data_IF_826299359472
#
_entry.id   IF_826299359472
#
_cell.length_a   1.000
_cell.length_b   1.000
_cell.length_c   1.000
_cell.angle_alpha   90.00
_cell.angle_beta   90.00
_cell.angle_gamma   90.00
#
_symmetry.space_group_name_H-M   'P 1'
#
loop_
_entity.id
_entity.type
_entity.pdbx_description
1 polymer ?
#
# COMPACT_ATOMS: atom_id res chain seq x y z
N UNK A 1 65.58 21.52 29.82
CA UNK A 1 66.16 21.60 29.20
C UNK A 1 65.69 20.76 27.70
N UNK A 2 66.29 21.47 26.88
CA UNK A 2 66.07 21.83 25.48
C UNK A 2 64.57 21.39 24.05
N UNK A 3 64.36 22.83 24.26
CA UNK A 3 64.62 24.11 22.98
C UNK A 3 64.91 23.03 21.93
N UNK A 4 63.85 22.93 20.43
CA UNK A 4 63.91 23.31 19.27
C UNK A 4 63.15 24.06 18.54
N UNK A 5 63.23 25.05 18.33
CA UNK A 5 62.31 25.87 17.55
C UNK A 5 62.80 26.29 15.77
N UNK A 6 62.39 25.75 15.14
CA UNK A 6 63.14 25.63 13.48
C UNK A 6 62.56 26.99 12.45
N UNK A 7 62.33 28.16 12.89
CA UNK A 7 62.24 28.93 12.06
C UNK A 7 62.79 30.06 12.60
N UNK A 8 63.82 30.56 12.34
CA UNK A 8 65.04 31.64 12.75
C UNK A 8 65.63 32.00 10.90
N UNK A 9 65.65 32.84 10.59
CA UNK A 9 66.39 34.09 10.57
C UNK A 9 67.36 33.90 9.32
N UNK A 10 67.40 34.42 8.02
CA UNK A 10 68.32 34.36 7.15
C UNK A 10 67.94 34.87 5.59
N UNK A 11 68.19 35.82 5.70
CA UNK A 11 69.25 36.87 4.59
C UNK A 11 68.74 36.41 3.35
N UNK A 12 68.43 37.72 2.45
CA UNK A 12 68.74 38.53 1.38
C UNK A 12 69.67 37.82 -0.02
N UNK A 13 69.00 38.04 -0.79
CA UNK A 13 69.46 38.10 -2.43
C UNK A 13 68.56 37.34 -3.70
N UNK A 14 67.87 38.25 -4.48
CA UNK A 14 68.41 37.91 -5.88
C UNK A 14 67.10 37.37 -6.52
N UNK A 15 66.62 37.96 -7.42
CA UNK A 15 65.89 37.81 -8.47
C UNK A 15 64.55 37.23 -8.74
N UNK A 16 63.69 38.23 -8.25
CA UNK A 16 61.93 38.09 -8.98
C UNK A 16 62.05 37.93 -11.03
N UNK A 17 61.68 36.87 -11.89
CA UNK A 17 61.76 36.86 -13.16
C UNK A 17 60.72 37.72 -13.59
N UNK A 18 59.48 37.92 -12.82
CA UNK A 18 58.29 38.38 -13.35
C UNK A 18 58.25 40.00 -12.67
N UNK A 19 59.57 40.65 -13.20
CA UNK A 19 59.12 42.26 -12.80
C UNK A 19 59.42 42.77 -14.79
N UNK A 20 58.24 42.57 -15.48
CA UNK A 20 58.05 43.30 -16.70
C UNK A 20 56.64 43.87 -16.68
N UNK A 21 56.29 45.45 -16.89
CA UNK A 21 56.00 45.84 -17.60
C UNK A 21 55.03 47.16 -16.66
N UNK A 22 55.87 47.98 -15.81
CA UNK A 22 54.67 49.12 -15.17
C UNK A 22 54.01 50.05 -16.65
N UNK A 23 52.68 49.74 -16.82
CA UNK A 23 52.16 51.08 -17.78
C UNK A 23 51.16 51.70 -16.52
N UNK A 24 51.89 52.41 -16.79
CA UNK A 24 50.77 54.00 -15.52
C UNK A 24 49.29 54.80 -15.81
N UNK A 25 48.29 52.65 -15.93
CA UNK A 25 47.21 53.01 -16.18
C UNK A 25 45.90 54.05 -14.79
N UNK A 26 47.07 53.93 -13.92
CA UNK A 26 46.35 55.11 -12.56
C UNK A 26 46.14 56.17 -12.69
N UNK A 27 46.51 57.09 -13.78
CA UNK A 27 46.16 58.78 -14.41
C UNK A 27 45.06 58.61 -15.12
N UNK A 28 44.58 57.50 -16.04
CA UNK A 28 43.58 57.92 -16.94
C UNK A 28 42.41 57.45 -15.85
N UNK A 29 42.62 57.10 -14.80
CA UNK A 29 41.42 56.50 -13.86
C UNK A 29 41.08 58.09 -12.92
N UNK A 30 42.23 58.43 -12.80
CA UNK A 30 41.92 59.67 -11.77
C UNK A 30 41.50 61.20 -12.93
N UNK A 31 42.25 60.75 -13.56
CA UNK A 31 41.64 61.99 -14.82
C UNK A 31 40.10 61.60 -15.04
N UNK A 32 39.71 60.30 -15.40
CA UNK A 32 38.08 60.13 -15.67
C UNK A 32 37.57 60.71 -14.46
N UNK A 33 37.97 59.96 -13.42
CA UNK A 33 37.42 60.65 -11.87
C UNK A 33 37.63 62.56 -12.04
N UNK A 34 38.56 63.20 -12.50
CA UNK A 34 38.52 64.18 -12.47
C UNK A 34 37.60 64.83 -13.13
N UNK A 35 37.56 64.05 -14.80
CA UNK A 35 36.87 64.73 -15.98
C UNK A 35 35.31 65.02 -15.06
N UNK A 36 34.86 63.73 -14.57
CA UNK A 36 33.72 63.31 -13.86
C UNK A 36 33.55 64.56 -12.82
N UNK A 37 33.84 64.40 -11.72
CA UNK A 37 33.84 65.64 -11.13
C UNK A 37 33.86 66.80 -11.45
N UNK A 38 34.62 67.59 -12.45
CA UNK A 38 34.78 68.84 -13.13
C UNK A 38 33.20 68.89 -14.07
N UNK A 39 32.81 67.97 -14.58
CA UNK A 39 31.20 67.90 -14.67
C UNK A 39 30.04 67.94 -14.04
N UNK A 40 30.41 67.02 -13.06
CA UNK A 40 29.39 67.46 -11.88
C UNK A 40 29.79 68.85 -10.82
N UNK A 41 30.79 68.86 -11.19
CA UNK A 41 31.37 70.42 -10.27
C UNK A 41 30.86 71.57 -11.26
N UNK A 42 30.71 71.81 -12.57
CA UNK A 42 30.41 72.59 -13.04
C UNK A 42 28.81 72.54 -12.98
N UNK A 43 27.69 72.04 -12.44
CA UNK A 43 26.39 71.91 -12.27
C UNK A 43 26.26 73.23 -11.11
N UNK A 44 26.24 73.99 -11.19
CA UNK A 44 26.29 75.09 -10.11
C UNK A 44 24.58 74.98 -9.17
N UNK A 45 24.55 74.16 -7.82
CA UNK A 45 23.65 73.64 -7.58
C UNK A 45 23.08 74.59 -6.77
N UNK A 46 22.82 76.09 -6.98
CA UNK A 46 23.03 77.19 -6.51
C UNK A 46 21.26 77.76 -6.94
N UNK A 47 20.25 77.14 -8.17
CA UNK A 47 18.97 77.46 -7.99
C UNK A 47 18.23 76.95 -7.67
N UNK A 48 17.00 77.08 -7.30
CA UNK A 48 15.51 76.42 -6.88
C UNK A 48 15.12 75.20 -7.77
N UNK A 49 15.73 75.97 -9.43
CA UNK A 49 15.37 75.03 -10.73
C UNK A 49 16.06 73.40 -10.95
N UNK A 50 17.64 73.84 -10.44
CA UNK A 50 18.42 72.77 -10.37
C UNK A 50 18.25 71.94 -8.79
N UNK A 51 17.60 72.13 -8.18
CA UNK A 51 17.16 71.36 -7.09
C UNK A 51 15.87 70.61 -7.67
N UNK A 52 15.29 71.26 -8.25
CA UNK A 52 14.02 70.52 -8.76
C UNK A 52 14.13 69.46 -9.91
N UNK A 53 15.57 69.40 -10.59
CA UNK A 53 15.69 68.23 -11.30
C UNK A 53 16.43 67.29 -10.57
N UNK A 54 17.04 67.65 -9.93
CA UNK A 54 17.74 66.75 -9.42
C UNK A 54 16.82 66.19 -8.12
N UNK A 55 15.82 66.55 -6.95
CA UNK A 55 14.68 65.67 -6.56
C UNK A 55 13.92 64.98 -8.14
N UNK A 56 13.76 65.08 -9.33
CA UNK A 56 12.97 64.74 -10.06
C UNK A 56 13.52 63.48 -10.84
N UNK A 57 15.02 63.18 -10.79
CA UNK A 57 15.72 62.05 -10.68
C UNK A 57 16.16 61.01 -10.02
N UNK A 58 15.94 61.56 -8.56
CA UNK A 58 15.98 60.79 -7.49
C UNK A 58 14.88 60.05 -7.07
N UNK A 59 13.67 60.89 -7.81
CA UNK A 59 12.44 60.11 -7.92
C UNK A 59 12.26 59.38 -9.07
N UNK A 60 12.79 59.29 -9.69
CA UNK A 60 12.70 58.55 -11.38
C UNK A 60 13.90 57.31 -10.85
N UNK A 61 14.82 57.34 -10.22
CA UNK A 61 15.48 56.39 -9.89
C UNK A 61 15.33 55.82 -8.57
N UNK A 62 14.46 56.08 -7.83
CA UNK A 62 13.63 55.81 -6.92
C UNK A 62 12.15 54.86 -7.29
N UNK A 63 11.75 55.43 -8.18
CA UNK A 63 10.80 54.43 -9.09
C UNK A 63 11.18 53.21 -9.59
N UNK A 64 12.15 53.88 -10.49
CA UNK A 64 12.94 52.84 -11.28
C UNK A 64 13.69 51.11 -10.43
N UNK A 65 13.75 51.50 -9.03
CA UNK A 65 14.32 50.54 -7.95
C UNK A 65 12.64 49.75 -7.64
N UNK A 66 11.55 49.76 -8.10
CA UNK A 66 10.37 49.01 -7.85
C UNK A 66 10.13 47.71 -8.58
N UNK A 67 11.60 47.49 -9.80
CA UNK A 67 11.61 45.42 -10.11
C UNK A 67 11.81 44.67 -9.23
N UNK A 68 10.81 43.77 -8.99
CA UNK A 68 11.13 42.78 -8.15
C UNK A 68 11.53 41.05 -9.31
N UNK A 69 11.53 40.17 -9.00
CA UNK A 69 11.67 39.04 -9.65
C UNK A 69 10.93 38.30 -8.26
N UNK A 70 9.75 37.23 -9.09
CA UNK A 70 9.30 36.20 -8.45
C UNK A 70 9.98 34.80 -8.81
N UNK A 71 9.89 33.83 -8.43
CA UNK A 71 11.11 32.35 -8.77
C UNK A 71 9.99 31.75 -9.22
N UNK A 72 10.03 30.27 -10.15
CA UNK A 72 8.70 30.00 -10.10
C UNK A 72 8.27 29.20 -9.30
N UNK A 73 8.69 28.54 -8.07
CA UNK A 73 8.69 28.32 -6.87
C UNK A 73 7.49 29.11 -5.66
N UNK A 74 8.18 30.69 -6.06
CA UNK A 74 7.53 31.40 -5.04
C UNK A 74 6.22 32.23 -6.22
N UNK A 75 5.05 33.01 -5.13
CA UNK A 75 4.23 33.73 -5.47
C UNK A 75 4.35 35.53 -4.62
N UNK A 76 4.17 36.03 -5.73
CA UNK A 76 4.54 37.83 -5.02
C UNK A 76 3.11 38.00 -4.45
N UNK A 77 3.04 38.51 -2.77
CA UNK A 77 2.36 39.28 -2.64
C UNK A 77 2.98 40.99 -2.22
N UNK A 78 1.42 41.63 -2.68
CA UNK A 78 1.83 42.84 -2.63
C UNK A 78 1.22 43.80 -1.97
N UNK A 79 1.72 44.48 -1.36
CA UNK A 79 1.43 45.36 0.07
C UNK A 79 1.57 46.80 -0.21
N UNK A 80 0.43 47.66 0.21
CA UNK A 80 0.56 49.07 -0.21
C UNK A 80 0.39 49.40 1.31
N UNK A 81 1.31 50.29 1.35
CA UNK A 81 1.07 51.10 2.65
C UNK A 81 0.99 50.21 3.96
N UNK A 82 1.49 48.66 3.55
CA UNK A 82 0.95 47.51 4.57
C UNK A 82 -0.20 46.60 4.72
N UNK A 83 -0.66 47.31 3.82
CA UNK A 83 -2.62 46.70 3.66
C UNK A 83 -2.20 45.87 2.01
N UNK A 84 -2.78 44.34 2.02
CA UNK A 84 -2.44 43.56 0.83
C UNK A 84 -3.85 44.42 0.05
N UNK A 85 -3.34 43.91 -1.22
CA UNK A 85 -4.05 44.60 -2.03
C UNK A 85 -5.03 43.44 -3.03
N UNK A 86 -5.29 42.28 -2.05
CA UNK A 86 -5.90 40.80 -2.76
C UNK A 86 -5.30 40.68 -3.84
N UNK A 87 -4.07 40.70 -4.07
CA UNK A 87 -3.48 40.56 -5.60
C UNK A 87 -2.20 39.66 -5.35
N UNK A 88 -2.33 38.44 -5.63
CA UNK A 88 -1.37 37.40 -5.93
C UNK A 88 -0.48 37.76 -7.43
N UNK A 89 0.78 38.04 -7.28
CA UNK A 89 1.59 37.45 -8.55
C UNK A 89 2.27 35.93 -9.31
N UNK A 90 2.46 36.25 -10.45
CA UNK A 90 2.32 34.76 -10.75
C UNK A 90 4.28 34.77 -10.48
N UNK A 91 4.73 33.71 -11.21
CA UNK A 91 6.63 34.05 -11.40
C UNK A 91 6.72 34.84 -12.87
N UNK A 92 7.94 35.18 -12.75
CA UNK A 92 8.03 36.48 -13.55
C UNK A 92 9.00 37.70 -13.17
N UNK A 93 8.60 38.80 -14.17
CA UNK A 93 9.79 39.49 -13.57
C UNK A 93 8.63 40.80 -13.15
N UNK A 94 8.14 41.73 -12.04
CA UNK A 94 6.93 42.45 -12.23
C UNK A 94 7.79 43.98 -11.66
N UNK A 95 6.84 44.94 -11.57
CA UNK A 95 7.15 46.32 -11.28
C UNK A 95 5.97 46.65 -10.02
N UNK A 96 6.34 46.78 -9.04
CA UNK A 96 5.27 47.83 -8.12
C UNK A 96 6.50 48.20 -7.21
N UNK A 97 5.60 49.40 -6.62
CA UNK A 97 5.95 50.04 -5.70
C UNK A 97 7.19 50.07 -4.62
N UNK A 98 8.63 51.04 -4.82
CA UNK A 98 9.78 50.69 -4.11
C UNK A 98 9.33 51.16 -2.48
N UNK A 99 9.74 50.15 -1.65
CA UNK A 99 9.89 51.05 -0.24
C UNK A 99 9.88 52.97 -0.04
N UNK A 100 9.22 52.93 1.00
CA UNK A 100 8.66 52.26 1.43
C UNK A 100 7.09 52.70 1.55
N UNK A 101 6.72 52.73 0.04
CA UNK A 101 5.31 52.70 0.02
C UNK A 101 4.88 51.16 -0.29
N UNK A 102 5.33 50.71 -1.49
CA UNK A 102 4.74 49.31 -1.40
C UNK A 102 6.43 48.06 -0.77
N UNK A 103 5.85 47.17 -0.69
CA UNK A 103 6.27 46.07 -0.15
C UNK A 103 5.96 44.68 -0.66
N UNK A 104 7.16 44.29 -0.97
CA UNK A 104 7.03 42.74 -1.84
C UNK A 104 7.33 41.40 -0.95
N UNK A 105 6.10 40.44 -0.86
CA UNK A 105 6.50 39.05 0.09
C UNK A 105 6.44 37.61 -0.97
N UNK A 106 7.54 37.37 -1.03
CA UNK A 106 7.83 36.05 -1.98
C UNK A 106 7.62 35.00 -1.29
N UNK A 107 6.94 34.04 -0.50
CA UNK A 107 6.88 33.03 -0.20
C UNK A 107 7.00 31.75 -0.81
N UNK A 108 7.60 30.97 -0.74
CA UNK A 108 7.78 29.71 -1.10
C UNK A 108 6.33 29.03 -1.29
N UNK A 109 5.85 28.32 -2.29
CA UNK A 109 4.56 28.02 -2.63
C UNK A 109 4.81 26.95 -3.03
N UNK A 110 5.41 26.02 -3.61
CA UNK A 110 5.12 24.56 -4.14
C UNK A 110 6.52 23.82 -3.23
N UNK A 111 6.65 24.31 -2.18
CA UNK A 111 7.63 23.38 -1.61
C UNK A 111 6.52 22.66 -0.60
N UNK A 112 6.19 21.32 -0.22
CA UNK A 112 5.64 21.02 0.47
C UNK A 112 6.45 20.60 1.64
N UNK A 113 5.17 21.21 2.59
CA UNK A 113 5.90 21.45 4.08
C UNK A 113 4.60 19.91 5.11
N UNK A 114 5.37 19.50 6.20
CA UNK A 114 5.26 18.44 6.75
C UNK A 114 5.01 18.93 8.35
N UNK A 115 3.85 18.42 9.19
CA UNK A 115 3.02 18.89 10.03
C UNK A 115 3.04 17.63 10.55
N UNK A 116 3.69 16.97 11.79
CA UNK A 116 3.94 15.80 12.30
C UNK A 116 2.61 15.73 13.68
N UNK A 117 1.85 14.54 14.05
CA UNK A 117 0.54 15.21 14.85
C UNK A 117 0.73 13.85 15.73
N UNK A 118 0.76 13.65 17.47
CA UNK A 118 0.92 12.80 17.88
C UNK A 118 2.25 12.09 18.00
N UNK A 119 2.93 12.80 17.38
CA UNK A 119 4.77 12.69 17.54
C UNK A 119 5.87 13.93 16.96
N UNK A 120 7.14 13.89 17.46
CA UNK A 120 7.98 14.70 17.15
C UNK A 120 9.18 14.30 17.03
N UNK A 121 9.78 14.56 15.76
CA UNK A 121 10.89 13.79 15.01
C UNK A 121 11.71 14.89 15.50
N UNK A 122 13.09 13.78 15.62
CA UNK A 122 13.77 14.65 15.80
C UNK A 122 14.38 16.00 15.57
N UNK A 123 14.05 16.24 13.80
CA UNK A 123 13.65 17.24 12.98
C UNK A 123 13.25 18.61 13.65
N UNK A 124 12.26 18.05 14.02
CA UNK A 124 11.43 18.86 14.85
C UNK A 124 12.43 19.79 16.17
N UNK A 125 12.95 18.61 16.76
CA UNK A 125 13.18 19.43 18.13
C UNK A 125 14.94 20.00 17.57
N UNK A 126 14.94 20.44 16.53
CA UNK A 126 16.36 21.18 16.29
C UNK A 126 17.74 20.47 16.65
N UNK A 127 17.70 19.17 16.98
CA UNK A 127 18.93 18.24 17.32
C UNK A 127 19.07 17.79 16.23
N UNK A 128 20.39 18.13 15.30
CA UNK A 128 21.11 17.32 14.60
C UNK A 128 22.15 16.37 14.87
N UNK A 129 21.26 15.22 15.58
CA UNK A 129 21.46 14.11 15.65
C UNK A 129 21.13 12.87 15.09
N UNK A 130 22.01 11.68 14.62
CA UNK A 130 21.81 10.75 14.09
C UNK A 130 20.64 9.87 15.18
N UNK A 131 19.95 9.94 16.23
CA UNK A 131 19.08 9.35 16.83
C UNK A 131 17.78 9.79 16.11
N UNK A 132 17.44 8.33 15.91
CA UNK A 132 15.75 8.43 15.17
C UNK A 132 15.29 8.20 16.27
N UNK A 133 14.80 9.03 17.47
CA UNK A 133 14.30 9.21 18.64
C UNK A 133 13.05 9.99 18.38
N UNK A 134 12.00 9.16 17.90
CA UNK A 134 10.44 9.78 17.35
C UNK A 134 9.86 10.12 19.08
N UNK A 135 9.85 11.02 19.53
CA UNK A 135 8.77 11.54 21.32
C UNK A 135 7.63 11.64 20.82
N UNK A 136 6.88 10.14 21.35
CA UNK A 136 5.47 10.18 21.47
C UNK A 136 4.90 11.52 21.82
N UNK A 137 3.69 12.02 21.67
CA UNK A 137 3.05 13.50 22.42
C UNK A 137 1.43 12.70 22.50
N UNK A 138 1.25 12.28 23.64
CA UNK A 138 -0.01 11.61 24.39
C UNK A 138 -1.38 12.68 24.05
N UNK A 139 -1.04 13.91 24.92
CA UNK A 139 -2.37 14.52 24.49
C UNK A 139 -2.76 14.68 22.97
N UNK A 140 -2.00 14.90 21.88
CA UNK A 140 -2.21 14.60 20.60
C UNK A 140 -2.90 13.44 19.91
N UNK A 141 -2.07 12.18 20.70
CA UNK A 141 -2.45 11.36 19.94
C UNK A 141 -3.42 10.27 20.29
N UNK A 142 -3.66 10.28 21.84
CA UNK A 142 -4.88 9.87 22.24
C UNK A 142 -6.32 9.97 21.80
N UNK A 143 -7.38 9.24 20.89
CA UNK A 143 -8.44 8.88 20.62
C UNK A 143 -9.43 8.25 21.00
N UNK A 144 -10.55 8.34 20.71
CA UNK A 144 -12.17 7.93 21.46
C UNK A 144 -12.12 7.23 20.13
N UNK A 145 -11.92 5.71 19.55
CA UNK A 145 -12.89 5.49 18.63
C UNK A 145 -14.32 5.06 18.59
N UNK A 146 -15.18 4.79 17.96
CA UNK A 146 -16.61 4.58 17.44
C UNK A 146 -17.12 3.22 18.46
N UNK A 147 -16.00 2.37 18.46
CA UNK A 147 -16.31 1.09 19.29
C UNK A 147 -15.97 1.61 20.76
N UNK A 148 -15.90 2.32 21.21
CA UNK A 148 -15.42 2.85 22.71
C UNK A 148 -14.07 2.44 23.09
N UNK A 149 -13.26 2.17 21.89
CA UNK A 149 -11.64 1.45 22.86
C UNK A 149 -10.88 3.34 22.64
N UNK A 150 -9.83 3.09 22.85
CA UNK A 150 -8.71 4.40 22.97
C UNK A 150 -7.51 3.90 21.86
N UNK A 151 -7.32 4.52 20.93
CA UNK A 151 -6.12 4.77 20.10
C UNK A 151 -5.25 5.36 19.84
N UNK A 152 -4.00 5.46 20.00
CA UNK A 152 -3.15 6.01 19.89
C UNK A 152 -2.68 5.87 18.34
N UNK A 153 -2.77 7.50 18.03
CA UNK A 153 -3.32 7.55 16.50
C UNK A 153 -1.45 8.63 16.19
N UNK A 154 -0.98 8.31 15.48
CA UNK A 154 0.25 9.09 14.97
C UNK A 154 -0.02 9.39 13.56
N UNK A 155 -0.38 10.21 13.10
CA UNK A 155 -0.19 10.83 11.69
C UNK A 155 0.70 12.16 11.17
N UNK A 156 1.47 12.65 9.99
CA UNK A 156 1.45 13.48 9.26
C UNK A 156 0.69 13.51 8.19
N UNK A 157 0.23 15.03 8.25
CA UNK A 157 0.15 16.08 6.68
C UNK A 157 0.77 16.78 6.00
N UNK A 158 1.02 16.53 4.87
CA UNK A 158 1.84 17.18 3.82
C UNK A 158 0.89 18.03 3.54
N UNK A 159 1.25 19.31 3.09
CA UNK A 159 0.57 20.36 2.53
C UNK A 159 1.37 21.19 1.89
N UNK A 160 0.76 22.30 1.12
CA UNK A 160 1.69 23.31 0.09
C UNK A 160 0.39 24.55 0.00
N UNK A 161 1.35 26.06 -0.06
CA UNK A 161 0.61 26.63 -0.16
C UNK A 161 0.07 26.85 -1.96
N UNK A 162 -1.78 27.09 -1.92
CA UNK A 162 -2.25 27.36 -2.87
C UNK A 162 -2.11 28.54 -3.50
N UNK A 163 -2.58 29.79 -2.61
CA UNK A 163 -2.58 31.39 -2.75
C UNK A 163 -1.72 31.69 -1.39
N UNK A 164 -0.76 32.33 -1.87
CA UNK A 164 0.55 33.29 -0.72
C UNK A 164 -0.49 33.79 0.02
N UNK A 165 -1.32 34.69 -0.36
CA UNK A 165 -1.97 35.73 0.14
C UNK A 165 -3.04 35.79 0.95
N UNK A 166 -3.64 34.83 1.10
CA UNK A 166 -4.64 34.25 1.97
C UNK A 166 -4.03 33.50 2.86
N UNK A 167 -3.03 32.59 2.27
CA UNK A 167 -2.13 31.58 3.58
C UNK A 167 -1.14 33.22 4.76
N UNK A 168 -0.76 34.27 4.16
CA UNK A 168 -0.54 35.21 5.09
C UNK A 168 -1.21 36.06 6.06
N UNK A 169 -2.35 36.28 5.40
CA UNK A 169 -3.01 37.44 5.86
C UNK A 169 -4.84 36.96 6.26
N UNK A 170 -5.15 35.60 6.02
CA UNK A 170 -6.45 35.27 6.65
C UNK A 170 -6.26 34.75 7.88
N UNK A 171 -5.21 33.38 7.85
CA UNK A 171 -4.69 32.96 9.37
C UNK A 171 -3.44 33.36 10.16
N UNK A 172 -3.78 33.91 11.23
CA UNK A 172 -2.96 34.29 12.59
C UNK A 172 -1.79 33.54 12.31
N UNK A 173 -2.09 32.41 12.98
CA UNK A 173 -0.84 31.19 12.43
C UNK A 173 -1.42 30.17 11.82
N UNK A 174 -0.94 29.74 10.29
CA UNK A 174 -1.28 29.31 9.63
C UNK A 174 -1.12 27.25 9.66
N UNK A 175 0.21 27.05 10.39
CA UNK A 175 0.50 25.68 10.94
C UNK A 175 0.04 25.15 11.49
N UNK A 176 -0.18 25.98 13.00
CA UNK A 176 -0.59 25.50 14.37
C UNK A 176 -2.55 25.37 13.84
N UNK A 177 -2.94 26.46 12.78
CA UNK A 177 -4.49 26.10 12.52
C UNK A 177 -4.24 24.71 11.70
N UNK A 178 -3.47 24.86 10.98
CA UNK A 178 -3.29 23.58 10.07
C UNK A 178 -3.43 22.31 11.02
N UNK A 179 -2.70 22.00 12.35
CA UNK A 179 -2.32 20.99 12.97
C UNK A 179 -3.61 20.96 14.19
N UNK A 180 -4.54 21.75 14.62
CA UNK A 180 -5.55 21.58 15.21
C UNK A 180 -6.55 21.65 14.11
N UNK A 181 -7.01 21.90 13.56
CA UNK A 181 -7.96 21.53 12.49
C UNK A 181 -7.95 20.05 11.84
N UNK A 182 -6.00 19.61 11.93
CA UNK A 182 -6.55 18.17 11.61
C UNK A 182 -6.59 16.93 12.35
N UNK A 183 -6.17 17.44 13.17
CA UNK A 183 -6.64 16.76 15.24
C UNK A 183 -8.07 16.53 14.63
N UNK A 184 -8.77 17.19 14.79
CA UNK A 184 -10.55 17.51 14.80
C UNK A 184 -11.33 16.78 13.95
N UNK A 185 -10.59 16.87 12.80
CA UNK A 185 -11.05 16.00 11.56
C UNK A 185 -10.08 14.71 11.75
N UNK A 186 -9.34 14.32 12.15
CA UNK A 186 -8.77 12.91 12.07
C UNK A 186 -9.69 12.19 13.49
N UNK A 187 -9.56 13.13 14.29
CA UNK A 187 -10.80 12.62 15.88
C UNK A 187 -12.53 12.36 15.29
N UNK A 188 -12.53 12.81 14.83
CA UNK A 188 -14.05 13.05 14.47
C UNK A 188 -13.86 11.37 13.26
N UNK A 189 -13.28 11.95 12.51
CA UNK A 189 -13.19 10.16 11.47
C UNK A 189 -12.72 8.97 12.59
N UNK A 190 -12.10 9.21 13.12
CA UNK A 190 -11.67 7.95 13.87
C UNK A 190 -12.56 8.00 14.89
N UNK A 191 -13.47 8.62 14.91
CA UNK A 191 -14.43 8.47 16.33
C UNK A 191 -15.79 7.59 15.93
N UNK A 192 -15.70 7.82 14.40
CA UNK A 192 -17.13 7.24 13.80
C UNK A 192 -16.54 5.63 13.58
N UNK A 193 -15.38 5.33 13.47
CA UNK A 193 -14.95 3.79 13.12
C UNK A 193 -14.22 3.26 14.65
N UNK A 194 -14.38 2.21 13.79
CA UNK A 194 -14.21 0.52 14.41
C UNK A 194 -12.15 0.27 14.60
N UNK A 195 -12.36 0.18 16.09
CA UNK A 195 -10.62 0.29 16.15
C UNK A 195 -9.96 -0.42 15.13
N UNK A 196 -10.54 -1.64 15.19
CA UNK A 196 -10.26 -2.92 14.06
C UNK A 196 -10.31 -2.68 12.81
N UNK A 197 -11.24 -1.85 12.24
CA UNK A 197 -11.25 -1.51 10.69
C UNK A 197 -9.73 -0.26 10.60
N UNK A 198 -9.84 0.65 11.62
CA UNK A 198 -8.27 1.47 11.73
C UNK A 198 -7.31 0.87 11.06
N UNK A 199 -6.46 -0.27 12.18
CA UNK A 199 -5.45 -0.90 12.39
C UNK A 199 -5.31 -1.54 11.09
N UNK A 200 -6.18 -2.41 10.22
CA UNK A 200 -6.23 -3.41 8.84
C UNK A 200 -6.94 -2.78 8.06
N UNK A 201 -7.90 -2.70 7.62
CA UNK A 201 -8.25 -2.76 5.90
C UNK A 201 -8.39 -0.69 5.66
N UNK A 202 -8.94 -0.37 6.82
CA UNK A 202 -9.66 0.89 6.69
C UNK A 202 -8.85 2.12 6.73
N UNK A 203 -7.29 2.18 7.00
CA UNK A 203 -6.08 3.06 6.08
C UNK A 203 -6.29 4.11 5.35
N UNK A 204 -5.91 3.40 4.03
CA UNK A 204 -6.35 4.33 3.23
C UNK A 204 -7.62 5.10 2.93
N UNK A 205 -8.41 4.73 3.36
CA UNK A 205 -9.88 4.85 3.03
C UNK A 205 -9.78 6.23 4.34
N UNK A 206 -9.56 6.26 5.49
CA UNK A 206 -9.60 6.67 6.87
C UNK A 206 -8.59 8.44 6.21
N UNK A 207 -7.60 7.90 5.50
CA UNK A 207 -6.49 9.08 4.88
C UNK A 207 -6.91 9.65 3.80
N UNK A 208 -7.82 9.23 3.24
CA UNK A 208 -8.83 9.87 2.25
C UNK A 208 -9.86 10.92 2.41
N UNK A 209 -10.45 10.30 3.40
CA UNK A 209 -11.51 10.97 3.97
C UNK A 209 -11.25 12.53 4.95
N UNK A 210 -10.13 12.08 6.14
CA UNK A 210 -9.51 12.89 6.05
C UNK A 210 -8.99 13.76 5.35
N UNK A 211 -7.87 13.69 4.51
CA UNK A 211 -7.54 14.83 3.56
C UNK A 211 -9.20 15.09 3.07
N UNK A 212 -9.96 15.13 2.60
CA UNK A 212 -10.97 15.87 1.72
C UNK A 212 -12.11 16.48 2.86
N UNK A 213 -11.77 15.82 4.18
CA UNK A 213 -12.51 16.62 5.42
C UNK A 213 -11.35 17.77 5.76
N UNK A 214 -10.59 17.80 5.50
CA UNK A 214 -9.05 18.67 6.47
C UNK A 214 -9.26 19.78 4.80
N UNK A 215 -9.56 19.45 3.68
CA UNK A 215 -9.38 20.59 2.70
C UNK A 215 -10.57 21.32 2.86
N UNK A 216 -12.24 20.53 2.70
CA UNK A 216 -13.29 21.63 3.49
C UNK A 216 -13.78 22.58 3.94
N UNK A 217 -12.64 21.90 5.27
CA UNK A 217 -12.70 22.76 6.55
C UNK A 217 -11.91 23.67 6.25
N UNK A 218 -10.21 23.57 6.20
CA UNK A 218 -9.28 24.57 5.27
C UNK A 218 -9.80 25.59 4.08
N UNK A 219 -10.79 25.22 3.27
CA UNK A 219 -11.62 26.05 2.53
C UNK A 219 -12.33 26.61 2.76
N UNK A 220 -12.92 26.62 3.54
CA UNK A 220 -13.98 27.42 4.07
C UNK A 220 -13.82 28.65 5.00
N UNK A 221 -12.22 28.27 5.52
CA UNK A 221 -11.74 29.37 6.24
C UNK A 221 -10.84 30.40 5.06
N UNK A 222 -10.95 30.15 3.94
CA UNK A 222 -10.40 30.77 2.64
C UNK A 222 -8.76 30.92 3.44
N UNK A 223 -8.14 29.37 3.78
CA UNK A 223 -6.66 29.16 3.99
C UNK A 223 -5.70 29.71 3.24
N UNK A 224 -6.04 29.35 2.09
CA UNK A 224 -5.37 29.31 0.81
C UNK A 224 -3.90 27.98 1.26
N UNK A 225 -4.95 27.08 1.42
CA UNK A 225 -3.82 26.05 1.68
C UNK A 225 -4.31 24.74 0.96
N UNK A 226 -3.32 23.84 0.22
CA UNK A 226 -3.92 22.69 -0.18
C UNK A 226 -2.80 20.90 0.18
N UNK A 227 -3.56 20.68 0.76
CA UNK A 227 -3.62 19.37 1.30
C UNK A 227 -3.54 18.64 0.68
N UNK A 228 -1.90 18.00 0.07
CA UNK A 228 -1.81 16.94 -0.72
C UNK A 228 -1.73 15.48 -0.53
N UNK A 229 -1.47 15.28 0.82
CA UNK A 229 -1.79 13.86 1.47
C UNK A 229 -1.82 13.94 3.08
N UNK A 230 -2.45 12.69 3.77
CA UNK A 230 -2.42 12.64 5.20
C UNK A 230 -1.81 11.48 5.00
N UNK A 231 -1.04 10.89 6.20
CA UNK A 231 -0.28 9.83 5.92
C UNK A 231 -0.28 9.54 7.94
N UNK A 232 -0.92 8.29 7.83
CA UNK A 232 -0.95 7.91 9.39
C UNK A 232 0.26 6.73 9.32
N UNK A 233 0.82 7.22 10.94
CA UNK A 233 2.38 6.65 10.52
C UNK A 233 2.11 5.42 11.63
N UNK A 234 1.44 5.53 12.95
CA UNK A 234 1.22 4.59 13.95
C UNK A 234 -0.20 4.27 14.52
N UNK A 235 -1.39 3.05 14.44
CA UNK A 235 -2.32 3.08 14.95
C UNK A 235 -2.02 2.14 15.91
N UNK A 236 -2.01 2.03 17.36
CA UNK A 236 -1.64 1.55 18.16
C UNK A 236 -2.62 1.69 19.48
N UNK A 237 -2.80 -0.14 20.37
CA UNK A 237 -3.62 0.34 21.53
C UNK A 237 -3.39 1.19 22.52
N UNK A 238 -3.20 1.99 23.71
CA UNK A 238 -2.06 2.46 24.29
C UNK A 238 -1.35 1.00 25.00
N UNK A 239 -0.35 1.41 25.33
CA UNK A 239 0.60 0.75 26.19
C UNK A 239 0.02 -0.28 27.26
N UNK A 240 -0.58 0.25 27.90
CA UNK A 240 -1.48 0.22 29.26
C UNK A 240 -2.14 -0.99 28.92
N UNK A 241 -2.89 -1.24 27.89
CA UNK A 241 -3.98 -1.83 27.17
C UNK A 241 -3.77 -3.26 26.19
N UNK A 242 -2.42 -3.09 25.62
CA UNK A 242 -1.86 -4.11 24.72
C UNK A 242 -2.30 -5.57 25.08
N UNK A 243 -1.46 -6.26 26.14
CA UNK A 243 -1.89 -7.22 26.50
C UNK A 243 -3.05 -7.56 26.26
N UNK A 244 -4.13 -7.35 27.19
CA UNK A 244 -5.60 -7.53 27.56
C UNK A 244 -6.25 -7.38 26.34
N UNK A 245 -5.77 -6.03 24.65
CA UNK A 245 -6.50 -6.42 23.72
C UNK A 245 -5.90 -7.33 22.66
N UNK A 246 -4.59 -7.93 23.08
CA UNK A 246 -3.91 -9.12 22.32
C UNK A 246 -4.94 -10.39 22.58
N UNK A 247 -5.25 -10.48 24.21
CA UNK A 247 -5.63 -11.59 25.07
C UNK A 247 -7.35 -11.49 23.90
N UNK A 248 -7.73 -10.19 23.58
CA UNK A 248 -9.87 -10.54 22.92
C UNK A 248 -9.25 -10.74 21.86
N UNK A 249 -8.19 -10.34 21.06
CA UNK A 249 -7.73 -10.92 19.49
C UNK A 249 -7.72 -12.18 19.76
N UNK A 250 -6.79 -12.64 20.63
CA UNK A 250 -6.98 -14.26 20.32
C UNK A 250 -7.64 -14.93 20.73
N UNK A 251 -8.73 -14.35 21.46
CA UNK A 251 -9.92 -15.23 22.20
C UNK A 251 -10.78 -15.19 20.64
N UNK A 252 -11.21 -14.00 19.95
CA UNK A 252 -11.95 -13.81 18.57
C UNK A 252 -11.30 -14.89 17.50
N UNK A 253 -10.35 -15.01 17.36
CA UNK A 253 -9.59 -16.12 16.46
C UNK A 253 -9.80 -17.58 16.72
N UNK A 254 -9.64 -17.58 18.02
CA UNK A 254 -10.08 -18.59 18.64
C UNK A 254 -11.70 -19.08 18.26
N UNK A 255 -12.44 -18.54 18.71
CA UNK A 255 -13.94 -18.53 18.39
C UNK A 255 -13.99 -18.74 16.80
N UNK A 256 -13.78 -17.90 15.90
CA UNK A 256 -13.60 -17.72 14.45
C UNK A 256 -13.21 -19.09 14.07
N UNK A 257 -11.80 -19.78 15.07
CA UNK A 257 -11.16 -21.10 14.39
C UNK A 257 -12.50 -22.10 14.85
N UNK A 258 -12.85 -22.50 15.92
CA UNK A 258 -13.16 -23.38 15.98
C UNK A 258 -15.12 -23.20 15.62
N UNK A 259 -15.85 -22.27 15.10
CA UNK A 259 -16.58 -22.16 14.21
C UNK A 259 -16.40 -22.49 12.67
N UNK A 260 -15.16 -22.30 12.36
CA UNK A 260 -14.81 -23.04 11.01
C UNK A 260 -14.08 -24.20 10.82
N UNK A 261 -13.80 -24.83 12.13
CA UNK A 261 -13.38 -26.19 12.10
C UNK A 261 -15.12 -26.96 12.39
N UNK A 262 -15.92 -26.70 13.25
CA UNK A 262 -17.40 -27.32 13.21
C UNK A 262 -17.80 -26.73 11.93
N UNK A 263 -18.26 -26.11 11.31
CA UNK A 263 -18.12 -26.00 9.64
C UNK A 263 -18.21 -27.33 8.93
N UNK A 264 -16.28 -27.19 8.74
CA UNK A 264 -15.58 -27.74 8.05
C UNK A 264 -16.36 -29.59 8.02
N UNK A 265 -16.30 -29.83 9.52
CA UNK A 265 -16.79 -31.25 10.27
C UNK A 265 -18.29 -31.08 9.08
N UNK A 266 -18.82 -30.48 9.39
CA UNK A 266 -20.67 -30.47 8.93
C UNK A 266 -20.63 -30.76 7.63
N UNK A 267 -19.85 -30.06 6.79
CA UNK A 267 -19.51 -30.12 5.33
C UNK A 267 -18.84 -31.43 4.98
N UNK A 268 -18.30 -31.84 5.48
CA UNK A 268 -17.51 -33.01 5.18
C UNK A 268 -18.67 -34.31 5.87
N UNK A 269 -19.36 -34.44 6.98
CA UNK A 269 -20.44 -35.45 7.66
C UNK A 269 -21.79 -35.73 6.61
N UNK A 270 -22.13 -34.55 6.61
CA UNK A 270 -23.30 -34.83 6.16
C UNK A 270 -23.20 -35.38 4.79
N UNK A 271 -22.80 -34.55 3.87
CA UNK A 271 -22.64 -35.15 1.96
C UNK A 271 -22.02 -36.45 2.33
N UNK A 272 -21.11 -37.22 3.39
CA UNK A 272 -20.55 -38.57 3.18
C UNK A 272 -21.70 -39.45 3.77
N UNK A 273 -22.64 -39.32 4.53
CA UNK A 273 -23.49 -40.11 5.44
C UNK A 273 -24.69 -40.18 4.12
N UNK A 274 -25.16 -38.78 3.41
CA UNK A 274 -25.68 -39.07 2.48
C UNK A 274 -25.33 -39.24 1.15
N UNK A 275 -24.19 -39.20 1.05
CA UNK A 275 -23.85 -40.56 -0.41
C UNK A 275 -23.90 -41.89 0.24
N UNK A 276 -23.32 -42.22 1.56
CA UNK A 276 -23.26 -43.44 1.68
C UNK A 276 -24.77 -44.52 1.73
N UNK A 277 -26.22 -43.57 2.34
CA UNK A 277 -26.78 -43.56 2.21
C UNK A 277 -27.71 -44.22 0.76
N UNK A 278 -27.40 -42.93 -0.01
CA UNK A 278 -27.90 -43.08 -1.35
C UNK A 278 -26.80 -44.41 -2.06
N UNK A 279 -26.06 -44.79 -1.79
CA UNK A 279 -25.05 -45.70 -2.04
C UNK A 279 -26.01 -47.08 -1.48
N UNK A 280 -26.32 -47.42 -0.55
CA UNK A 280 -26.62 -48.31 -0.03
C UNK A 280 -27.65 -48.86 -0.91
N UNK A 281 -28.95 -47.62 -0.99
CA UNK A 281 -29.96 -47.42 -1.22
C UNK A 281 -29.89 -47.53 -3.02
N UNK A 282 -29.39 -47.52 -3.61
CA UNK A 282 -28.69 -47.33 -5.04
C UNK A 282 -28.31 -49.25 -5.55
N UNK A 283 -27.96 -49.55 -4.29
CA UNK A 283 -27.20 -51.21 -4.21
C UNK A 283 -28.33 -51.79 -4.21
N UNK A 284 -28.74 -51.55 -3.44
CA UNK A 284 -30.05 -52.85 -3.04
C UNK A 284 -31.69 -52.49 -3.97
N UNK A 285 -31.36 -51.19 -4.61
CA UNK A 285 -32.34 -51.44 -6.12
C UNK A 285 -31.61 -52.29 -7.30
N UNK A 286 -30.38 -52.21 -7.42
CA UNK A 286 -29.57 -52.44 -7.94
C UNK A 286 -29.41 -54.39 -8.17
N UNK A 287 -29.37 -54.88 -6.61
CA UNK A 287 -29.71 -56.12 -6.62
C UNK A 287 -31.14 -56.73 -6.54
N UNK A 288 -32.04 -55.67 -6.26
CA UNK A 288 -33.39 -56.26 -6.67
C UNK A 288 -33.64 -56.59 -8.04
N UNK A 289 -33.27 -55.58 -8.59
CA UNK A 289 -33.30 -55.55 -10.28
C UNK A 289 -32.54 -57.04 -11.26
N UNK A 290 -31.57 -56.92 -10.17
CA UNK A 290 -30.27 -58.06 -11.11
C UNK A 290 -31.15 -59.52 -10.66
N UNK A 291 -31.85 -59.54 -9.14
CA UNK A 291 -32.49 -60.69 -8.86
C UNK A 291 -33.62 -60.77 -9.81
N UNK A 292 -34.56 -60.12 -10.17
CA UNK A 292 -35.80 -60.17 -11.01
C UNK A 292 -35.83 -60.64 -12.55
N UNK A 293 -34.45 -59.71 -12.58
CA UNK A 293 -33.80 -60.21 -14.41
C UNK A 293 -33.36 -61.41 -14.39
N UNK A 294 -32.90 -61.40 -13.68
CA UNK A 294 -32.19 -63.51 -13.39
C UNK A 294 -33.04 -64.07 -13.45
N UNK A 295 -34.51 -64.21 -12.55
CA UNK A 295 -35.25 -64.43 -12.49
C UNK A 295 -36.24 -64.73 -13.92
N UNK A 296 -36.39 -63.91 -14.42
CA UNK A 296 -36.43 -63.59 -15.60
C UNK A 296 -36.09 -64.04 -16.93
N UNK A 297 -34.92 -64.33 -16.80
CA UNK A 297 -33.99 -64.64 -17.63
C UNK A 297 -34.28 -66.73 -17.81
N UNK A 298 -34.14 -66.61 -16.66
CA UNK A 298 -34.41 -68.33 -16.16
C UNK A 298 -35.56 -68.91 -16.32
N UNK A 299 -36.84 -68.05 -16.28
CA UNK A 299 -38.38 -68.26 -16.74
C UNK A 299 -38.71 -68.35 -18.64
N UNK A 300 -37.92 -67.24 -18.66
CA UNK A 300 -37.88 -67.07 -20.23
C UNK A 300 -37.17 -68.20 -21.09
N UNK A 301 -35.99 -68.82 -20.65
CA UNK A 301 -35.52 -69.79 -20.89
C UNK A 301 -35.74 -71.32 -21.19
N UNK A 302 -36.51 -71.68 -19.82
CA UNK A 302 -37.60 -72.13 -19.67
C UNK A 302 -38.48 -72.51 -20.24
N UNK A 303 -39.20 -71.57 -20.64
CA UNK A 303 -40.64 -71.42 -22.15
C UNK A 303 -39.90 -71.82 -23.09
N UNK A 304 -38.96 -71.05 -23.73
CA UNK A 304 -38.10 -71.51 -24.49
C UNK A 304 -37.71 -72.76 -25.33
N UNK A 305 -37.43 -73.31 -23.96
CA UNK A 305 -36.73 -74.57 -23.99
C UNK A 305 -37.68 -75.83 -24.06
N UNK A 306 -38.80 -75.25 -23.61
CA UNK A 306 -40.02 -76.25 -23.52
C UNK A 306 -40.58 -75.90 -24.50
N UNK A 307 -41.04 -75.01 -25.46
CA UNK A 307 -41.68 -74.85 -26.97
C UNK A 307 -40.34 -75.61 -27.74
N UNK A 308 -39.07 -75.65 -27.85
CA UNK A 308 -38.37 -76.28 -28.63
C UNK A 308 -38.10 -77.73 -28.56
N UNK A 309 -39.05 -78.32 -27.12
CA UNK A 309 -39.08 -79.21 -26.82
C UNK A 309 -40.54 -80.03 -27.26
N UNK A 310 -41.44 -79.21 -27.35
CA UNK A 310 -42.75 -79.24 -28.09
C UNK A 310 -42.43 -80.14 -28.98
N UNK A 311 -41.76 -79.06 -30.19
CA UNK A 311 -42.12 -78.91 -31.23
C UNK A 311 -41.20 -80.07 -32.26
N UNK A 312 -40.09 -80.43 -31.36
CA UNK A 312 -39.01 -81.71 -31.29
C UNK A 312 -38.26 -82.26 -30.68
N UNK A 313 -39.19 -83.39 -29.93
CA UNK A 313 -39.42 -83.81 -28.78
C UNK A 313 -37.81 -84.83 -28.68
N UNK A 314 -37.19 -85.41 -29.81
CA UNK A 314 -36.25 -86.15 -29.58
C UNK A 314 -34.76 -85.71 -29.50
N UNK A 315 -35.21 -84.80 -30.53
CA UNK A 315 -34.18 -83.68 -30.80
C UNK A 315 -33.22 -82.86 -29.44
N UNK A 316 -34.29 -81.98 -29.12
CA UNK A 316 -34.41 -81.53 -27.90
C UNK A 316 -33.61 -82.17 -26.74
N UNK A 317 -34.44 -83.11 -26.14
CA UNK A 317 -33.81 -84.26 -25.02
C UNK A 317 -32.33 -84.86 -25.70
N UNK A 318 -31.89 -84.94 -27.07
CA UNK A 318 -30.77 -85.30 -26.79
C UNK A 318 -29.52 -84.32 -27.07
N UNK A 319 -30.21 -83.14 -26.85
CA UNK A 319 -29.53 -81.78 -27.22
C UNK A 319 -29.13 -81.31 -25.11
N UNK A 320 -30.07 -81.47 -24.83
CA UNK A 320 -30.17 -81.08 -23.03
C UNK A 320 -28.79 -81.99 -22.61
N UNK A 321 -29.42 -83.41 -22.73
CA UNK A 321 -28.56 -84.24 -22.39
C UNK A 321 -27.25 -84.00 -22.73
N UNK A 322 -27.14 -83.62 -23.89
CA UNK A 322 -25.44 -83.73 -24.07
C UNK A 322 -24.67 -82.06 -23.47
N UNK A 323 -25.80 -81.17 -23.39
CA UNK A 323 -25.32 -79.94 -22.90
C UNK A 323 -25.08 -79.82 -21.32
N UNK A 324 -26.04 -80.74 -20.24
CA UNK A 324 -25.79 -81.28 -19.08
C UNK A 324 -24.38 -82.36 -19.16
N UNK A 325 -24.22 -83.06 -19.69
CA UNK A 325 -23.33 -84.05 -19.64
C UNK A 325 -21.60 -83.17 -20.09
N UNK A 326 -21.61 -81.80 -21.14
CA UNK A 326 -20.82 -81.14 -21.09
C UNK A 326 -20.44 -80.16 -20.16
N UNK A 327 -21.27 -79.68 -19.37
CA UNK A 327 -21.38 -79.05 -17.95
C UNK A 327 -21.01 -79.22 -17.05
N UNK A 328 -21.30 -81.05 -16.76
CA UNK A 328 -20.71 -81.63 -15.59
C UNK A 328 -19.36 -81.82 -15.62
N UNK A 329 -19.16 -82.30 -16.86
CA UNK A 329 -17.06 -82.86 -17.42
C UNK A 329 -16.71 -81.22 -17.96
N UNK A 330 -17.29 -80.30 -17.51
CA UNK A 330 -16.42 -79.37 -18.15
C UNK A 330 -15.89 -78.46 -16.50
N UNK A 331 -14.21 -78.68 -16.42
CA UNK A 331 -13.27 -78.41 -15.38
C UNK A 331 -12.87 -79.57 -14.57
N UNK A 332 -13.54 -80.78 -14.95
CA UNK A 332 -13.25 -81.92 -14.49
C UNK A 332 -12.17 -82.62 -15.44
N UNK A 333 -10.68 -83.65 -14.25
CA UNK A 333 -9.83 -84.07 -14.95
C UNK A 333 -10.41 -85.51 -15.60
N UNK A 334 -10.48 -85.89 -17.00
CA UNK A 334 -10.84 -87.34 -17.38
C UNK A 334 -10.20 -87.72 -17.87
N UNK A 335 -10.22 -88.89 -17.63
CA UNK A 335 -9.67 -90.19 -17.98
C UNK A 335 -10.27 -90.89 -18.84
N UNK A 336 -10.35 -91.14 -19.97
CA UNK A 336 -10.80 -92.10 -21.13
C UNK A 336 -10.45 -93.23 -20.91
N UNK A 337 -11.14 -94.48 -20.68
CA UNK A 337 -11.04 -95.90 -20.93
C UNK A 337 -11.69 -96.15 -21.97
N UNK A 338 -10.43 -96.83 -22.56
CA UNK A 338 -10.98 -97.55 -23.92
C UNK A 338 -11.03 -99.09 -23.93
N UNK A 339 -12.48 -99.61 -23.80
CA UNK A 339 -12.62 -100.60 -23.91
C UNK A 339 -11.83 -101.94 -24.56
N UNK A 340 -11.43 -101.12 -25.72
CA UNK A 340 -10.89 -102.28 -26.71
C UNK A 340 -9.64 -102.89 -26.93
N UNK A 341 -9.50 -104.17 -25.73
CA UNK A 341 -8.32 -104.75 -25.05
C UNK A 341 -8.07 -105.52 -23.68
N UNK A 342 -9.14 -106.90 -24.00
CA UNK A 342 -9.32 -107.45 -22.47
C UNK A 342 -8.05 -107.93 -22.12
N UNK A 343 -7.58 -107.20 -20.98
CA UNK A 343 -6.64 -107.48 -19.81
C UNK A 343 -6.71 -106.15 -18.95
N UNK A 344 -7.38 -106.87 -17.91
CA UNK A 344 -7.64 -105.52 -17.15
C UNK A 344 -6.59 -104.67 -16.39
N UNK A 345 -6.64 -103.09 -17.20
CA UNK A 345 -5.84 -102.04 -16.34
C UNK A 345 -6.31 -101.59 -15.04
N UNK A 346 -6.11 -102.11 -14.09
CA UNK A 346 -5.98 -101.46 -12.61
C UNK A 346 -5.76 -99.91 -12.63
N UNK A 347 -6.64 -98.76 -13.08
CA UNK A 347 -6.76 -97.72 -13.07
C UNK A 347 -5.50 -97.16 -11.80
N UNK A 348 -4.21 -96.69 -12.18
CA UNK A 348 -3.22 -96.51 -10.51
C UNK A 348 -3.92 -95.08 -10.55
N UNK A 349 -4.60 -94.39 -9.76
CA UNK A 349 -4.75 -93.21 -9.25
C UNK A 349 -3.49 -92.41 -8.35
N UNK A 350 -2.87 -91.52 -9.19
CA UNK A 350 -1.94 -91.49 -8.06
C UNK A 350 -2.54 -90.30 -6.90
N UNK A 351 -2.08 -90.82 -5.66
CA UNK A 351 -2.96 -90.14 -4.66
C UNK A 351 -2.66 -88.59 -4.47
N UNK A 352 -1.33 -88.23 -4.97
CA UNK A 352 -0.67 -86.74 -4.74
C UNK A 352 -1.13 -85.72 -5.73
N UNK A 353 -1.69 -86.40 -6.76
CA UNK A 353 -2.29 -85.09 -7.31
C UNK A 353 -4.05 -84.42 -6.95
N UNK A 354 -4.82 -85.55 -6.07
CA UNK A 354 -6.02 -85.16 -4.99
C UNK A 354 -5.64 -84.07 -4.17
N UNK A 355 -4.18 -84.01 -3.86
CA UNK A 355 -3.91 -82.93 -2.95
C UNK A 355 -3.24 -81.59 -2.87
N UNK A 356 -3.57 -81.27 -4.30
CA UNK A 356 -2.84 -80.24 -5.10
C UNK A 356 -4.45 -79.34 -5.81
N UNK A 357 -5.22 -79.57 -5.37
CA UNK A 357 -6.80 -79.13 -5.92
C UNK A 357 -7.55 -77.99 -4.77
N UNK A 358 -6.56 -78.08 -3.66
CA UNK A 358 -7.19 -77.18 -2.45
C UNK A 358 -6.25 -76.30 -1.64
N UNK A 359 -5.54 -75.53 -2.41
CA UNK A 359 -5.09 -73.77 -2.09
C UNK A 359 -5.27 -72.76 -3.67
N UNK A 360 -6.62 -72.10 -3.42
CA UNK A 360 -6.52 -70.61 -3.93
C UNK A 360 -7.52 -69.99 -2.91
#
# INVERSE_FOLDING_TARGET
MNDNNPWGSGGNNGNNPWGGGGSNNNMDFEKSIKKARDRFGKFKIGGPRNILILIIIAVLIWLASGFYRVEPDEQGVELLFGKWNNKTTESGLHYFFPSPIGQTITPKVEVIRKINIGFRSASDLGFSSNTNAERKVIEESLMLTGDQNIADVAFTVLYKIKDAGNFLFKLRNPELTVKDMAESVVREVVGQRELQFILAEGRQEIEQVVRNGLQEVLDSYESGILIQSVQLQSVEPPSQVIDAFDEVQRAKQDKERLVNEANSYLNRIVPNARGEAAKLVEGAKAYKEQVVKQAEGVAQNFIDVYNSYKDAKEVTRRRIYLETLREVLEGKNKIILDDAGGQGVVPYLPLNELKKGNSN
#
